data_IF_406472272284
#
_entry.id   IF_406472272284
#
_cell.length_a   1.000
_cell.length_b   1.000
_cell.length_c   1.000
_cell.angle_alpha   90.00
_cell.angle_beta   90.00
_cell.angle_gamma   90.00
#
_symmetry.space_group_name_H-M   'P 1'
#
loop_
_entity.id
_entity.type
_entity.pdbx_description
1 polymer ?
#
# COMPACT_ATOMS: atom_id res chain seq x y z
N UNK A 1 -41.62 -30.40 34.29
CA UNK A 1 -41.92 -30.21 32.67
C UNK A 1 -40.25 -29.32 32.15
N UNK A 2 -39.69 -29.66 31.65
CA UNK A 2 -38.21 -29.85 31.31
C UNK A 2 -38.25 -28.40 30.56
N UNK A 3 -37.70 -27.68 30.43
CA UNK A 3 -37.32 -26.04 29.76
C UNK A 3 -36.26 -26.45 29.16
N UNK A 4 -36.17 -26.67 27.93
CA UNK A 4 -35.06 -26.92 26.76
C UNK A 4 -34.33 -25.30 26.90
N UNK A 5 -32.91 -25.16 26.83
CA UNK A 5 -32.22 -23.94 27.07
C UNK A 5 -32.02 -23.98 25.38
N UNK A 6 -31.88 -23.53 23.99
CA UNK A 6 -31.30 -23.20 23.84
C UNK A 6 -30.19 -22.64 23.37
N UNK A 7 -29.31 -23.35 23.25
CA UNK A 7 -27.96 -22.70 23.24
C UNK A 7 -27.31 -21.64 21.73
N UNK A 8 -27.35 -20.50 21.89
CA UNK A 8 -26.82 -19.62 20.89
C UNK A 8 -25.36 -19.83 20.39
N UNK A 9 -25.03 -20.60 19.41
CA UNK A 9 -23.91 -20.55 19.05
C UNK A 9 -23.39 -19.38 18.50
N UNK A 10 -22.51 -18.56 18.90
CA UNK A 10 -21.97 -17.49 18.68
C UNK A 10 -20.40 -17.60 17.64
N UNK A 11 -21.39 -17.41 15.61
CA UNK A 11 -20.01 -18.09 15.05
C UNK A 11 -19.34 -16.96 14.97
N UNK A 12 -18.27 -17.47 15.29
CA UNK A 12 -16.91 -16.39 15.43
C UNK A 12 -16.57 -15.99 13.81
N UNK A 13 -16.56 -14.84 13.90
CA UNK A 13 -16.55 -14.01 12.43
C UNK A 13 -15.03 -14.89 11.92
N UNK A 14 -15.01 -15.69 10.90
CA UNK A 14 -13.40 -15.76 10.65
C UNK A 14 -12.90 -14.52 9.88
N UNK A 15 -12.12 -14.02 10.86
CA UNK A 15 -10.90 -12.70 10.36
C UNK A 15 -10.01 -13.95 9.27
N UNK A 16 -10.13 -13.47 7.94
CA UNK A 16 -9.38 -13.38 6.79
C UNK A 16 -7.64 -13.34 7.29
N UNK A 17 -7.19 -14.62 7.81
CA UNK A 17 -5.40 -14.02 8.34
C UNK A 17 -5.04 -13.92 6.94
N UNK A 18 -4.53 -12.81 6.64
CA UNK A 18 -3.70 -12.73 5.53
C UNK A 18 -2.45 -12.90 5.56
N UNK A 19 -2.04 -14.14 5.37
CA UNK A 19 -0.40 -14.27 5.66
C UNK A 19 0.83 -13.74 5.68
N UNK A 20 1.75 -13.29 6.54
CA UNK A 20 2.53 -12.30 6.07
C UNK A 20 3.76 -13.06 4.72
N UNK A 21 3.91 -12.46 4.36
CA UNK A 21 4.67 -12.19 3.05
C UNK A 21 6.44 -12.86 3.35
N UNK A 22 6.61 -14.08 3.13
CA UNK A 22 8.08 -14.33 4.00
C UNK A 22 8.94 -13.58 2.98
N UNK A 23 9.87 -13.01 3.36
CA UNK A 23 11.37 -12.64 2.82
C UNK A 23 12.03 -13.96 2.68
N UNK A 24 12.14 -14.27 0.99
CA UNK A 24 13.46 -15.05 0.92
C UNK A 24 14.90 -14.42 0.77
N UNK A 25 15.64 -14.89 1.34
CA UNK A 25 16.81 -14.37 1.99
C UNK A 25 17.20 -14.35 0.45
N UNK A 26 17.66 -15.23 -0.38
CA UNK A 26 18.44 -15.30 -1.59
C UNK A 26 18.39 -13.98 -2.47
N UNK A 27 16.98 -13.36 -2.38
CA UNK A 27 16.58 -12.13 -2.97
C UNK A 27 16.85 -11.02 -2.14
N UNK A 28 17.67 -10.91 -1.38
CA UNK A 28 18.22 -9.81 -0.41
C UNK A 28 19.03 -9.09 -1.22
N UNK A 29 19.44 -7.72 -1.45
CA UNK A 29 20.59 -6.93 -2.29
C UNK A 29 20.68 -5.64 -1.57
N UNK A 30 21.83 -5.24 -1.79
CA UNK A 30 22.17 -4.41 -1.16
C UNK A 30 22.60 -3.25 -2.23
N UNK A 31 22.07 -1.58 -2.74
CA UNK A 31 22.83 -1.01 -3.39
C UNK A 31 22.80 0.51 -2.99
N UNK A 32 24.11 0.98 -3.51
CA UNK A 32 24.64 1.89 -3.16
C UNK A 32 24.05 3.43 -3.76
N UNK A 33 23.44 3.32 -4.82
CA UNK A 33 22.68 4.43 -5.17
C UNK A 33 21.85 4.13 -6.60
N UNK A 34 21.24 4.98 -7.43
CA UNK A 34 20.09 5.10 -8.76
C UNK A 34 20.69 3.73 -9.44
N UNK A 35 22.28 4.31 -9.96
CA UNK A 35 22.26 3.79 -11.05
C UNK A 35 23.33 2.07 -11.33
N UNK A 36 23.66 1.68 -9.20
CA UNK A 36 23.73 0.89 -9.26
C UNK A 36 22.43 -0.24 -9.39
N UNK A 37 21.15 0.06 -8.83
CA UNK A 37 19.79 -0.40 -8.98
C UNK A 37 19.31 -0.74 -10.45
N UNK A 38 19.41 0.44 -11.03
CA UNK A 38 19.17 -0.08 -12.77
C UNK A 38 19.77 0.14 -13.24
N UNK A 39 20.78 -0.61 -13.46
CA UNK A 39 22.13 -1.23 -13.64
C UNK A 39 21.57 -2.85 -13.67
N UNK A 40 21.10 -3.22 -12.56
CA UNK A 40 20.39 -4.42 -11.74
C UNK A 40 19.65 -4.69 -13.09
N UNK A 41 18.63 -4.22 -12.73
CA UNK A 41 17.34 -3.48 -13.42
C UNK A 41 17.38 -4.25 -14.94
N UNK A 42 18.26 -3.87 -15.50
CA UNK A 42 18.96 -3.89 -16.67
C UNK A 42 19.23 -5.26 -17.13
N UNK A 43 19.94 -6.12 -16.33
CA UNK A 43 20.01 -7.47 -16.50
C UNK A 43 18.52 -8.39 -16.13
N UNK A 44 17.60 -8.27 -15.17
CA UNK A 44 16.65 -8.59 -14.00
C UNK A 44 15.67 -8.56 -14.07
N UNK A 45 14.91 -7.26 -15.36
CA UNK A 45 13.73 -6.67 -14.56
C UNK A 45 12.48 -7.84 -15.43
N UNK A 46 12.59 -8.73 -16.20
CA UNK A 46 12.24 -9.62 -17.40
C UNK A 46 12.69 -11.09 -16.70
N UNK A 47 13.80 -11.79 -15.71
CA UNK A 47 14.15 -12.50 -14.90
C UNK A 47 13.55 -13.15 -14.13
N UNK A 48 13.77 -11.99 -12.97
CA UNK A 48 12.88 -11.58 -11.96
C UNK A 48 11.70 -11.17 -11.11
N UNK A 49 11.02 -11.76 -10.46
CA UNK A 49 9.60 -11.19 -10.52
C UNK A 49 9.37 -10.36 -9.34
N UNK A 50 10.52 -10.72 -8.16
CA UNK A 50 10.71 -9.42 -6.93
C UNK A 50 12.15 -9.14 -6.54
N UNK A 51 12.91 -8.20 -5.73
CA UNK A 51 14.19 -8.34 -5.03
C UNK A 51 13.22 -7.33 -4.01
N UNK A 52 14.54 -7.51 -2.98
CA UNK A 52 14.49 -7.11 -1.58
C UNK A 52 15.49 -6.63 -1.52
N UNK A 53 15.05 -4.84 -1.26
CA UNK A 53 16.37 -4.11 -1.23
C UNK A 53 16.73 -3.92 0.19
N UNK A 54 18.09 -4.30 0.98
CA UNK A 54 18.20 -3.87 2.34
C UNK A 54 18.73 -2.07 2.17
N UNK A 55 18.18 -0.89 2.93
CA UNK A 55 18.28 0.15 3.10
C UNK A 55 18.34 0.51 4.38
N UNK A 56 19.74 1.31 4.26
CA UNK A 56 20.27 1.49 5.88
C UNK A 56 19.87 2.98 6.17
N UNK A 57 19.41 2.96 7.44
CA UNK A 57 18.68 4.32 7.63
C UNK A 57 19.58 5.50 8.03
N UNK A 58 19.27 6.84 7.88
CA UNK A 58 19.99 7.72 8.19
C UNK A 58 20.70 7.92 9.30
N UNK A 59 21.49 7.99 9.87
CA UNK A 59 22.33 7.89 11.04
C UNK A 59 23.37 6.45 11.38
N UNK A 60 23.26 5.56 10.22
CA UNK A 60 24.03 4.56 10.13
C UNK A 60 25.20 4.25 9.57
N UNK A 61 25.65 5.27 9.61
CA UNK A 61 27.27 5.59 8.66
C UNK A 61 27.37 4.67 7.22
N UNK A 62 26.37 3.42 7.20
CA UNK A 62 26.83 3.14 6.09
C UNK A 62 26.17 3.37 4.66
N UNK A 63 26.67 3.33 3.75
CA UNK A 63 26.14 3.81 2.04
C UNK A 63 25.03 3.45 2.00
N UNK A 64 23.99 3.74 1.44
CA UNK A 64 22.49 3.28 0.98
C UNK A 64 22.04 3.58 -0.24
N UNK A 65 21.20 3.48 -1.03
CA UNK A 65 20.32 3.89 -2.08
C UNK A 65 19.45 4.37 -1.10
N UNK A 66 18.80 5.29 -1.76
CA UNK A 66 18.13 6.64 -1.19
C UNK A 66 16.53 5.56 -1.68
N UNK A 67 15.41 5.81 -0.78
CA UNK A 67 13.94 5.18 -1.07
C UNK A 67 13.52 5.93 -2.38
N UNK A 68 13.82 7.29 -2.62
CA UNK A 68 13.45 7.66 -3.43
C UNK A 68 14.19 7.65 -4.95
N UNK A 69 15.40 7.71 -4.58
CA UNK A 69 16.11 7.08 -6.09
C UNK A 69 15.93 5.36 -6.41
N UNK A 70 15.97 4.32 -5.34
CA UNK A 70 15.29 3.41 -5.28
C UNK A 70 13.62 3.17 -6.26
N UNK A 71 12.97 3.48 -5.90
CA UNK A 71 11.48 3.82 -6.60
C UNK A 71 11.47 4.38 -8.32
N UNK A 72 12.44 5.55 -8.33
CA UNK A 72 12.75 6.10 -9.63
C UNK A 72 13.36 4.94 -10.69
N UNK A 73 14.32 4.12 -9.97
CA UNK A 73 15.00 3.04 -10.26
C UNK A 73 13.75 2.19 -11.25
N UNK A 74 13.04 1.89 -9.89
CA UNK A 74 12.22 0.89 -10.29
C UNK A 74 11.46 1.16 -11.35
N UNK A 75 10.57 2.64 -11.18
CA UNK A 75 9.79 3.13 -12.25
C UNK A 75 10.21 2.77 -13.88
N UNK A 76 11.56 3.76 -13.91
CA UNK A 76 12.09 3.40 -15.48
C UNK A 76 12.01 1.76 -16.04
N UNK A 77 11.98 1.00 -15.30
CA UNK A 77 12.02 -0.57 -15.73
C UNK A 77 10.75 -1.22 -15.39
N UNK A 78 9.50 -0.70 -15.06
CA UNK A 78 8.39 -0.98 -15.22
C UNK A 78 8.24 -2.05 -13.67
N UNK A 79 8.83 -1.37 -12.44
CA UNK A 79 9.04 -2.34 -11.41
C UNK A 79 8.05 -0.98 -10.73
N UNK A 80 7.92 -1.68 -9.51
CA UNK A 80 7.12 -0.70 -8.10
C UNK A 80 7.93 -1.59 -6.83
N UNK A 81 7.68 -0.51 -5.65
CA UNK A 81 8.06 -0.68 -4.47
C UNK A 81 6.31 -1.27 -3.95
N UNK A 82 6.87 -2.00 -2.85
CA UNK A 82 5.80 -2.81 -2.18
C UNK A 82 6.31 -2.63 -0.39
N UNK A 83 5.65 -3.84 0.04
CA UNK A 83 5.70 -3.72 1.23
C UNK A 83 7.33 -3.43 2.03
N UNK A 84 7.11 -2.57 2.94
CA UNK A 84 8.23 -2.08 3.54
C UNK A 84 8.41 -3.10 5.50
N UNK A 85 9.86 -3.89 5.67
CA UNK A 85 10.21 -4.65 6.83
C UNK A 85 11.14 -4.24 7.48
N UNK A 86 11.18 -4.14 9.06
CA UNK A 86 11.85 -3.59 9.80
C UNK A 86 13.18 -5.28 9.39
N UNK A 87 14.32 -5.04 9.48
CA UNK A 87 15.57 -5.99 9.39
C UNK A 87 16.06 -6.11 10.52
N UNK A 88 16.86 -4.80 11.28
CA UNK A 88 17.73 -4.62 12.03
C UNK A 88 17.57 -3.46 12.58
N UNK A 89 18.42 -3.06 13.48
CA UNK A 89 18.11 -1.93 14.37
C UNK A 89 18.45 -0.56 13.40
N UNK A 90 19.62 -0.82 12.33
CA UNK A 90 20.41 -0.05 11.74
C UNK A 90 19.08 -0.03 10.01
N UNK A 91 18.72 -1.19 9.64
CA UNK A 91 18.01 -1.25 8.28
C UNK A 91 16.88 -1.63 8.27
N UNK A 92 16.02 -1.28 7.40
CA UNK A 92 15.00 -2.05 6.65
C UNK A 92 14.96 -2.64 5.15
N UNK A 93 14.07 -3.50 5.07
CA UNK A 93 13.71 -4.43 3.81
C UNK A 93 12.98 -3.37 3.07
N UNK A 94 13.31 -3.17 1.97
CA UNK A 94 11.95 -2.84 1.27
C UNK A 94 11.86 -3.67 -0.14
N UNK A 95 10.34 -4.15 -0.29
CA UNK A 95 10.35 -4.97 -1.42
C UNK A 95 9.88 -4.38 -2.85
N UNK A 96 11.10 -4.91 -3.95
CA UNK A 96 9.97 -3.88 -5.66
C UNK A 96 10.11 -5.26 -6.21
N UNK A 97 8.81 -5.29 -7.03
CA UNK A 97 8.36 -6.25 -8.11
C UNK A 97 7.63 -5.49 -9.11
N UNK A 98 7.45 -6.22 -10.27
CA UNK A 98 7.39 -6.05 -11.63
C UNK A 98 6.07 -5.48 -11.16
N UNK A 99 5.16 -4.35 -11.82
CA UNK A 99 4.25 -3.95 -11.98
C UNK A 99 2.92 -5.30 -12.64
N UNK A 100 2.10 -5.60 -12.02
CA UNK A 100 1.04 -6.39 -12.46
C UNK A 100 0.43 -5.67 -13.11
N UNK A 101 -0.88 -6.36 -13.88
CA UNK A 101 -1.72 -5.73 -15.04
C UNK A 101 -3.12 -5.18 -14.09
N UNK A 102 -3.17 -4.93 -13.06
CA UNK A 102 -3.69 -4.39 -11.66
C UNK A 102 -2.79 -3.35 -11.13
N UNK A 103 -1.91 -3.41 -11.00
CA UNK A 103 -1.40 -2.32 -10.19
C UNK A 103 -1.64 -0.55 -10.38
N UNK A 104 -2.06 -0.54 -9.28
CA UNK A 104 -2.67 1.35 -9.36
C UNK A 104 -1.46 2.40 -9.33
N UNK A 105 -1.83 3.47 -9.64
CA UNK A 105 -1.06 4.62 -9.40
C UNK A 105 -1.14 5.58 -8.69
N UNK A 106 -0.49 6.01 -7.56
CA UNK A 106 -0.41 6.82 -6.93
C UNK A 106 0.00 8.27 -7.86
N UNK A 107 -0.09 9.48 -7.50
CA UNK A 107 0.12 10.96 -8.22
C UNK A 107 1.14 11.07 -7.67
N UNK A 108 1.78 10.81 -6.70
CA UNK A 108 3.82 11.02 -6.83
C UNK A 108 3.78 9.89 -7.90
N UNK A 109 4.14 8.77 -7.99
CA UNK A 109 4.54 8.04 -9.24
C UNK A 109 4.01 8.51 -10.53
N UNK A 110 2.87 9.23 -10.78
CA UNK A 110 3.02 9.78 -12.20
C UNK A 110 3.71 10.85 -12.19
N UNK A 111 3.74 11.59 -11.31
CA UNK A 111 5.01 13.02 -11.23
C UNK A 111 6.25 12.25 -11.47
N UNK A 112 6.76 11.08 -10.84
CA UNK A 112 8.13 11.04 -10.45
C UNK A 112 8.39 10.19 -12.15
N UNK A 113 7.09 9.75 -12.91
CA UNK A 113 7.21 9.04 -14.38
C UNK A 113 8.17 10.27 -15.06
N UNK A 114 6.78 11.40 -15.14
CA UNK A 114 6.91 12.69 -16.11
C UNK A 114 8.58 13.18 -16.09
N UNK A 115 8.81 13.59 -14.63
CA UNK A 115 10.09 13.99 -14.42
C UNK A 115 11.16 12.75 -14.78
N UNK A 116 10.55 11.67 -14.76
CA UNK A 116 12.07 11.13 -15.58
C UNK A 116 12.24 10.52 -16.98
N UNK A 117 10.94 10.81 -17.62
CA UNK A 117 10.59 10.93 -19.38
C UNK A 117 11.62 11.87 -19.62
N UNK A 118 11.05 13.11 -18.41
CA UNK A 118 11.94 14.93 -19.29
C UNK A 118 13.50 14.30 -18.72
N UNK A 119 13.91 13.53 -18.09
CA UNK A 119 15.69 13.52 -18.05
C UNK A 119 15.79 12.15 -18.73
N UNK A 120 15.07 11.71 -19.78
CA UNK A 120 15.50 10.72 -20.79
C UNK A 120 15.92 9.32 -20.03
N UNK A 121 15.78 8.92 -19.11
CA UNK A 121 16.08 7.76 -18.09
C UNK A 121 14.76 6.52 -18.29
N UNK A 122 13.44 6.74 -19.00
CA UNK A 122 12.70 6.10 -18.90
C UNK A 122 13.11 5.07 -20.01
N UNK A 123 12.82 3.93 -19.81
CA UNK A 123 12.88 2.68 -20.78
C UNK A 123 11.61 2.30 -21.24
N UNK A 124 11.58 1.56 -22.64
CA UNK A 124 10.93 0.72 -23.18
C UNK A 124 9.74 0.15 -22.02
N UNK A 125 10.17 -0.51 -21.29
CA UNK A 125 9.61 -1.66 -20.15
C UNK A 125 9.10 -0.55 -18.88
N UNK A 126 9.26 0.52 -19.04
CA UNK A 126 8.82 1.85 -18.01
C UNK A 126 7.70 2.08 -18.57
N UNK A 127 7.53 2.42 -20.50
CA UNK A 127 6.99 3.11 -20.82
C UNK A 127 5.91 2.15 -21.42
N UNK A 128 6.05 0.58 -21.25
CA UNK A 128 4.88 -0.06 -21.56
C UNK A 128 4.20 0.08 -20.52
N UNK A 129 4.42 0.10 -18.94
CA UNK A 129 3.33 0.12 -18.09
C UNK A 129 2.75 1.17 -18.00
N UNK A 130 3.32 2.38 -18.33
CA UNK A 130 2.39 3.87 -18.54
C UNK A 130 1.07 3.40 -19.53
N UNK A 131 2.07 2.96 -20.96
CA UNK A 131 0.96 3.09 -21.85
C UNK A 131 0.00 2.33 -21.26
N UNK A 132 0.03 1.08 -20.83
CA UNK A 132 -1.13 0.13 -20.30
C UNK A 132 -1.94 1.06 -19.51
N UNK A 133 -1.39 1.52 -18.62
CA UNK A 133 -2.35 2.19 -17.66
C UNK A 133 -3.12 3.83 -18.17
N UNK A 134 -2.72 3.99 -19.05
CA UNK A 134 -3.12 5.08 -19.76
C UNK A 134 -4.59 4.65 -20.71
N UNK A 135 -4.22 3.39 -21.24
CA UNK A 135 -5.08 2.72 -22.03
C UNK A 135 -6.39 2.37 -21.30
N UNK A 136 -6.31 1.96 -19.61
CA UNK A 136 -6.99 1.35 -19.21
C UNK A 136 -7.82 2.70 -18.11
N UNK A 137 -7.32 3.44 -18.10
CA UNK A 137 -7.64 4.73 -17.51
C UNK A 137 -7.03 4.49 -15.69
N UNK A 138 -6.38 3.78 -15.34
CA UNK A 138 -5.80 3.58 -14.62
C UNK A 138 -4.59 4.76 -13.90
N UNK A 139 -4.23 5.27 -15.06
CA UNK A 139 -3.24 6.73 -14.72
C UNK A 139 -4.02 7.82 -14.57
N UNK A 140 -4.91 8.09 -14.77
CA UNK A 140 -6.03 9.44 -14.77
C UNK A 140 -6.75 9.10 -13.50
N UNK A 141 -7.03 7.93 -12.69
CA UNK A 141 -7.41 7.60 -11.30
C UNK A 141 -6.22 7.39 -10.59
N UNK A 142 -5.48 7.62 -10.99
CA UNK A 142 -4.02 7.69 -10.07
C UNK A 142 -4.14 8.50 -8.44
N UNK A 143 -4.34 7.72 -7.53
CA UNK A 143 -4.96 7.73 -6.29
C UNK A 143 -4.04 9.09 -5.38
N UNK A 144 -3.85 9.83 -4.40
CA UNK A 144 -3.64 10.70 -3.34
C UNK A 144 -2.41 9.63 -2.80
N UNK A 145 -1.28 10.18 -2.46
CA UNK A 145 -0.54 9.31 -1.13
C UNK A 145 0.07 10.00 -0.10
N UNK A 146 -0.46 9.13 1.08
CA UNK A 146 0.48 9.94 2.23
C UNK A 146 -1.03 10.75 2.63
N UNK A 147 0.10 11.66 3.49
CA UNK A 147 -1.12 12.70 4.63
C UNK A 147 -2.23 13.74 3.55
N UNK A 148 -2.12 13.82 2.42
CA UNK A 148 -2.92 14.23 1.30
C UNK A 148 -4.47 13.77 1.33
N UNK A 149 -4.21 12.17 1.32
CA UNK A 149 -5.39 11.30 1.27
C UNK A 149 -6.35 11.61 1.98
N UNK A 150 -7.50 12.19 1.72
CA UNK A 150 -8.16 12.46 2.48
C UNK A 150 -9.88 11.52 2.78
N UNK A 151 -10.29 11.10 3.65
CA UNK A 151 -11.81 10.35 3.63
C UNK A 151 -12.91 11.06 3.02
N UNK A 152 -13.24 10.29 1.90
CA UNK A 152 -14.33 10.24 0.95
C UNK A 152 -15.26 11.03 1.47
N UNK A 153 -16.31 11.46 1.07
CA UNK A 153 -17.52 12.50 1.59
C UNK A 153 -18.22 11.29 1.87
N UNK A 154 -18.97 10.63 0.98
CA UNK A 154 -19.82 9.71 0.95
C UNK A 154 -19.77 8.61 2.49
N UNK A 155 -18.23 8.18 2.44
CA UNK A 155 -17.97 7.52 3.84
C UNK A 155 -17.85 8.23 5.06
N UNK A 156 -17.33 9.24 4.87
CA UNK A 156 -17.68 10.59 6.51
C UNK A 156 -19.45 10.66 6.64
N UNK A 157 -19.98 10.85 5.69
CA UNK A 157 -21.71 11.15 5.77
C UNK A 157 -22.34 9.49 6.50
N UNK A 158 -22.02 8.54 5.62
CA UNK A 158 -22.40 7.13 6.73
C UNK A 158 -21.82 7.18 7.77
N UNK A 159 -20.18 7.65 8.67
CA UNK A 159 -19.50 7.32 9.47
C UNK A 159 -20.44 8.56 10.39
N UNK A 160 -20.47 9.69 10.11
CA UNK A 160 -21.33 10.75 11.17
C UNK A 160 -22.66 9.77 10.97
N UNK A 161 -23.47 9.23 10.39
CA UNK A 161 -24.83 9.05 10.80
C UNK A 161 -24.77 7.85 11.39
N UNK A 162 -24.40 7.33 12.41
CA UNK A 162 -23.57 6.57 13.51
C UNK A 162 -22.84 7.02 14.16
N UNK A 163 -23.28 7.42 15.72
CA UNK A 163 -22.67 8.38 16.94
C UNK A 163 -21.22 7.51 17.21
N UNK A 164 -21.81 5.96 17.41
CA UNK A 164 -20.13 5.04 17.64
C UNK A 164 -19.34 5.28 16.81
N UNK A 165 -19.66 5.03 15.71
CA UNK A 165 -18.47 4.43 14.16
C UNK A 165 -17.72 6.04 14.11
N UNK A 166 -18.56 7.39 14.18
CA UNK A 166 -17.97 8.94 14.56
C UNK A 166 -17.12 8.87 15.70
N UNK A 167 -16.93 8.54 17.14
CA UNK A 167 -16.14 8.63 18.11
C UNK A 167 -15.05 7.78 17.75
N UNK A 168 -15.50 6.36 17.18
CA UNK A 168 -14.21 5.73 16.77
C UNK A 168 -13.25 6.26 16.05
N UNK A 169 -14.26 7.03 14.74
CA UNK A 169 -13.19 7.59 14.08
C UNK A 169 -11.92 8.70 14.39
N UNK A 170 -12.43 9.38 15.29
CA UNK A 170 -11.78 10.17 15.79
C UNK A 170 -10.39 9.78 16.79
N UNK A 171 -10.64 8.48 17.32
CA UNK A 171 -9.31 7.60 17.76
C UNK A 171 -8.53 6.68 17.10
N UNK A 172 -8.96 6.65 15.45
CA UNK A 172 -7.97 6.28 14.71
C UNK A 172 -6.45 6.84 13.99
N UNK A 173 -5.54 6.36 14.67
CA UNK A 173 -4.55 6.66 14.32
C UNK A 173 -4.25 6.85 12.78
N UNK A 174 -3.27 7.33 12.03
CA UNK A 174 -2.90 7.99 10.35
C UNK A 174 -3.32 6.85 9.64
N UNK A 175 -2.89 5.98 10.33
CA UNK A 175 -2.47 4.41 9.30
C UNK A 175 -3.68 3.77 8.98
N UNK A 176 -4.75 3.99 10.16
CA UNK A 176 -6.16 3.33 9.69
C UNK A 176 -6.97 4.61 9.30
N UNK A 177 -6.50 6.00 9.28
CA UNK A 177 -7.78 6.48 8.29
C UNK A 177 -7.37 6.50 6.85
N UNK A 178 -5.73 6.28 6.61
CA UNK A 178 -5.29 6.02 5.43
C UNK A 178 -5.71 4.93 5.25
N UNK A 179 -6.07 4.29 5.25
CA UNK A 179 -6.50 2.60 4.91
C UNK A 179 -7.59 2.42 4.73
N UNK A 180 -8.88 3.44 5.50
CA UNK A 180 -10.08 3.58 5.31
C UNK A 180 -9.85 4.38 3.69
N UNK A 181 -9.44 5.51 3.70
CA UNK A 181 -9.73 6.24 2.25
C UNK A 181 -9.12 5.49 1.26
N UNK A 182 -7.61 4.81 1.36
CA UNK A 182 -7.05 3.92 0.29
C UNK A 182 -8.16 2.77 -0.53
N UNK A 183 -8.84 2.25 0.65
CA UNK A 183 -9.19 1.17 -0.15
C UNK A 183 -10.87 1.56 -0.67
N UNK A 184 -11.55 3.00 0.00
CA UNK A 184 -12.99 2.98 -0.53
C UNK A 184 -12.23 3.99 -2.02
N UNK A 185 -11.46 4.81 -2.04
CA UNK A 185 -11.18 5.09 -3.71
C UNK A 185 -10.76 4.52 -4.47
N UNK A 186 -9.95 3.31 -4.05
CA UNK A 186 -9.67 2.22 -5.29
C UNK A 186 -11.09 1.52 -5.41
N UNK A 187 -12.20 1.47 -4.61
CA UNK A 187 -13.18 0.64 -5.19
C UNK A 187 -13.80 0.96 -6.69
N UNK A 188 -13.88 -0.10 -7.62
CA UNK A 188 -14.02 0.32 -9.19
C UNK A 188 -15.95 0.53 -10.03
N UNK A 189 -16.55 -0.12 -8.44
CA UNK A 189 -18.17 -0.26 -8.84
C UNK A 189 -19.06 0.19 -7.93
N UNK A 190 -20.12 1.20 -8.12
CA UNK A 190 -20.76 2.03 -6.88
C UNK A 190 -21.19 1.19 -6.39
N UNK A 191 -21.90 -0.38 -6.43
CA UNK A 191 -22.08 -1.16 -5.62
C UNK A 191 -21.02 -1.59 -4.47
N UNK A 192 -19.86 -2.14 -5.12
CA UNK A 192 -19.03 -2.79 -4.21
C UNK A 192 -18.55 -1.13 -3.36
N UNK A 193 -18.72 -0.10 -3.58
CA UNK A 193 -18.52 0.90 -2.90
C UNK A 193 -19.04 1.24 -1.68
N UNK A 194 -20.26 1.08 -1.67
CA UNK A 194 -21.30 0.69 -0.73
C UNK A 194 -21.18 -0.02 -0.19
N UNK A 195 -21.01 -1.45 -0.21
CA UNK A 195 -21.12 -2.14 0.52
C UNK A 195 -19.41 -2.24 1.48
N UNK A 196 -18.73 -1.28 0.70
CA UNK A 196 -17.09 -1.55 1.35
C UNK A 196 -17.77 -0.11 2.32
N UNK A 197 -18.22 0.94 2.69
CA UNK A 197 -18.13 2.22 3.44
C UNK A 197 -19.46 1.40 4.62
N UNK A 198 -20.55 0.59 3.86
CA UNK A 198 -21.37 -0.46 5.21
C UNK A 198 -19.88 -1.34 5.91
N UNK A 199 -19.63 -1.94 5.32
CA UNK A 199 -18.67 -2.77 6.21
C UNK A 199 -17.51 -1.98 7.00
N UNK A 200 -17.48 -0.30 6.28
CA UNK A 200 -16.24 0.22 7.23
C UNK A 200 -16.75 1.04 8.98
N UNK A 201 -18.52 1.26 8.63
CA UNK A 201 -19.59 1.86 9.29
C UNK A 201 -19.79 0.90 10.78
N UNK A 202 -20.00 -0.54 10.04
CA UNK A 202 -20.20 -1.94 11.07
C UNK A 202 -19.05 -2.41 12.33
N UNK A 203 -17.76 -2.24 11.18
CA UNK A 203 -16.60 -2.12 11.72
C UNK A 203 -16.46 -1.41 13.05
N UNK A 204 -16.24 -0.15 12.62
CA UNK A 204 -16.05 0.88 13.78
C UNK A 204 -17.31 0.92 14.92
N UNK A 205 -18.56 0.63 14.54
CA UNK A 205 -19.21 0.48 15.45
C UNK A 205 -19.03 -0.29 16.51
N UNK A 206 -18.32 -1.24 16.38
CA UNK A 206 -17.88 -2.64 17.03
C UNK A 206 -16.79 -1.92 17.68
N UNK A 207 -16.02 -0.63 17.33
CA UNK A 207 -14.28 -0.17 17.99
C UNK A 207 -13.29 -1.49 17.11
N UNK A 208 -13.65 -1.37 16.31
CA UNK A 208 -12.67 -2.73 15.26
C UNK A 208 -11.74 -1.59 14.50
N UNK A 209 -10.49 -1.65 14.34
CA UNK A 209 -9.64 -1.38 13.03
C UNK A 209 -9.28 -2.37 11.99
N UNK A 210 -8.42 -1.79 11.17
CA UNK A 210 -7.59 -2.50 9.79
C UNK A 210 -6.46 -2.72 10.44
N UNK A 211 -5.70 -1.85 10.90
CA UNK A 211 -4.65 -2.42 11.79
C UNK A 211 -4.54 -2.39 13.32
N UNK A 212 -3.55 -3.44 13.75
CA UNK A 212 -3.46 -2.80 15.22
C UNK A 212 -3.27 -1.31 15.60
N UNK A 213 -3.87 -0.96 16.44
CA UNK A 213 -3.07 0.03 17.36
C UNK A 213 -3.03 0.12 18.59
N UNK A 214 -2.33 1.09 19.21
CA UNK A 214 -2.23 1.16 20.85
C UNK A 214 -3.30 1.94 20.91
N UNK A 215 -3.88 2.37 22.17
CA UNK A 215 -5.10 3.12 22.27
C UNK A 215 -3.95 4.38 22.65
N UNK A 216 -4.05 5.35 22.51
CA UNK A 216 -3.49 6.72 22.91
C UNK A 216 -3.96 6.68 24.56
N UNK A 217 -2.55 6.59 25.63
CA UNK A 217 -2.93 6.42 26.97
C UNK A 217 -2.97 8.03 26.78
N UNK A 218 -4.10 8.59 27.34
CA UNK A 218 -4.21 10.32 28.12
C UNK A 218 -3.45 10.74 28.97
#
# INVERSE_FOLDING_TARGET
MIGTGKSTQVQANATIKVMPVKVDPTRIREFKSFEAFYKWLSKHHDKDYEVWIKVHKLGSGLPSINPKDAIDAALCWGWIDGLRKAFDDKSFLQRYTRRGKKSIWSQINVQNVSRLINQGKMTEHGFKQVNAAKADGRWHRAYQSGRKMKLPDDLLAAIDAEPRARNMLQELNAQNRYALAFRIHNMKTEAGRKKKIQTFVAMLKRGETIYPQHKNKE
#
